data_IF_381158169212
#
_entry.id   IF_381158169212
#
_cell.length_a   1.000
_cell.length_b   1.000
_cell.length_c   1.000
_cell.angle_alpha   90.00
_cell.angle_beta   90.00
_cell.angle_gamma   90.00
#
_symmetry.space_group_name_H-M   'P 1'
#
loop_
_entity.id
_entity.type
_entity.pdbx_description
1 polymer ?
#
# COMPACT_ATOMS: atom_id res chain seq x y z
N UNK A 1 52.96 -28.94 33.69
CA UNK A 1 52.07 -29.08 32.69
C UNK A 1 51.08 -28.19 33.12
N UNK A 2 51.14 -27.07 32.18
CA UNK A 2 49.53 -26.30 31.97
C UNK A 2 48.77 -26.37 31.11
N UNK A 3 47.87 -26.49 31.40
CA UNK A 3 46.60 -27.23 30.80
C UNK A 3 45.65 -25.53 30.33
N UNK A 4 45.93 -25.06 29.01
CA UNK A 4 44.77 -24.05 28.66
C UNK A 4 43.42 -24.36 28.58
N UNK A 5 42.54 -24.07 28.96
CA UNK A 5 41.43 -23.77 28.74
C UNK A 5 40.83 -22.69 27.85
N UNK A 6 40.38 -23.59 26.66
CA UNK A 6 39.53 -22.92 25.60
C UNK A 6 38.54 -22.31 25.71
N UNK A 7 38.28 -21.12 25.79
CA UNK A 7 36.60 -20.65 25.85
C UNK A 7 35.86 -20.90 24.50
N UNK A 8 34.82 -21.49 24.40
CA UNK A 8 34.54 -21.01 22.68
C UNK A 8 33.16 -20.63 23.05
N UNK A 9 33.46 -19.41 22.50
CA UNK A 9 31.94 -18.12 23.13
C UNK A 9 31.18 -18.88 21.57
N UNK A 10 30.20 -19.33 21.59
CA UNK A 10 29.21 -19.43 20.33
C UNK A 10 28.60 -18.24 20.41
N UNK A 11 28.46 -17.66 19.44
CA UNK A 11 27.61 -16.50 19.45
C UNK A 11 26.36 -16.74 18.16
N UNK A 12 25.18 -17.03 18.72
CA UNK A 12 24.23 -17.37 18.15
C UNK A 12 23.94 -16.24 17.84
N UNK A 13 23.93 -15.68 16.76
CA UNK A 13 23.45 -15.31 15.29
C UNK A 13 21.79 -15.27 15.12
N UNK A 14 21.22 -14.41 15.82
CA UNK A 14 19.65 -15.05 15.18
C UNK A 14 19.50 -14.37 14.24
N UNK A 15 18.82 -14.78 13.03
CA UNK A 15 18.37 -14.50 11.69
C UNK A 15 17.62 -12.89 11.73
N UNK A 16 18.13 -12.22 11.73
CA UNK A 16 17.22 -10.88 11.34
C UNK A 16 16.37 -11.21 10.02
N UNK A 17 14.95 -11.42 10.37
CA UNK A 17 13.92 -11.48 9.47
C UNK A 17 14.28 -10.23 8.33
N UNK A 18 15.10 -9.62 7.54
CA UNK A 18 14.85 -8.66 6.53
C UNK A 18 13.62 -8.86 5.83
N UNK A 19 12.58 -7.79 6.57
CA UNK A 19 11.56 -7.35 5.71
C UNK A 19 12.03 -6.91 3.82
N UNK A 20 11.90 -8.03 2.97
CA UNK A 20 11.33 -7.98 1.83
C UNK A 20 11.51 -7.03 1.28
N UNK A 21 12.83 -6.01 0.72
CA UNK A 21 12.41 -4.73 -0.25
C UNK A 21 11.45 -4.71 -1.25
N UNK A 22 10.51 -3.60 -0.87
CA UNK A 22 9.30 -3.73 -2.03
C UNK A 22 10.25 -3.54 -3.13
N UNK A 23 9.68 -4.73 -4.11
CA UNK A 23 10.18 -5.11 -5.31
C UNK A 23 9.74 -5.56 -6.59
N UNK A 24 8.72 -4.78 -6.08
CA UNK A 24 7.77 -4.93 -7.55
C UNK A 24 7.26 -3.52 -8.04
N UNK A 25 7.09 -2.96 -9.31
CA UNK A 25 6.78 -1.69 -9.51
C UNK A 25 5.41 -1.70 -10.02
N UNK A 26 4.58 -0.71 -9.03
CA UNK A 26 3.07 -0.38 -9.46
C UNK A 26 3.43 1.38 -10.07
N UNK A 27 1.88 1.56 -11.20
CA UNK A 27 1.13 2.83 -10.75
C UNK A 27 0.05 2.65 -10.35
N UNK A 28 0.15 3.83 -9.25
CA UNK A 28 -1.42 4.42 -8.27
C UNK A 28 -1.78 5.41 -9.22
N UNK A 29 -3.30 5.00 -9.84
CA UNK A 29 -4.02 6.42 -10.25
C UNK A 29 -4.89 6.84 -9.18
N UNK A 30 -4.87 7.89 -9.08
CA UNK A 30 -6.41 8.52 -8.34
C UNK A 30 -6.76 9.67 -8.84
N UNK A 31 -8.08 9.17 -8.94
CA UNK A 31 -8.70 9.89 -9.64
C UNK A 31 -10.18 10.11 -9.48
N UNK A 32 -10.93 11.26 -9.91
CA UNK A 32 -11.92 12.13 -9.08
C UNK A 32 -12.99 12.51 -10.37
N UNK A 33 -13.95 11.71 -10.01
CA UNK A 33 -15.34 11.61 -10.93
C UNK A 33 -15.45 13.33 -11.31
N UNK A 34 -16.09 13.57 -12.49
CA UNK A 34 -17.15 14.41 -12.45
C UNK A 34 -18.23 14.53 -11.97
N UNK A 35 -18.92 15.50 -11.25
CA UNK A 35 -20.05 15.36 -10.95
C UNK A 35 -21.14 14.97 -11.13
N UNK A 36 -21.52 13.70 -10.31
CA UNK A 36 -22.45 12.89 -11.04
C UNK A 36 -22.20 11.71 -11.97
N UNK A 37 -20.82 11.76 -12.63
CA UNK A 37 -20.49 10.79 -13.28
C UNK A 37 -19.30 9.50 -12.44
N UNK A 38 -19.21 9.35 -11.37
CA UNK A 38 -18.60 8.14 -10.39
C UNK A 38 -19.40 7.01 -11.31
N UNK A 39 -20.47 6.21 -10.78
CA UNK A 39 -20.66 5.33 -11.32
C UNK A 39 -20.45 5.02 -13.15
N UNK A 40 -20.48 5.84 -13.63
CA UNK A 40 -20.00 5.37 -15.38
C UNK A 40 -18.60 5.23 -15.29
N UNK A 41 -17.34 6.24 -14.81
CA UNK A 41 -15.81 5.67 -14.21
C UNK A 41 -15.73 4.73 -13.63
N UNK A 42 -16.35 3.89 -12.99
CA UNK A 42 -16.72 2.68 -12.31
C UNK A 42 -16.90 1.59 -13.16
N UNK A 43 -18.26 2.08 -13.73
CA UNK A 43 -18.57 0.88 -14.75
C UNK A 43 -17.33 0.37 -16.38
N UNK A 44 -17.02 2.18 -16.50
CA UNK A 44 -16.08 1.88 -17.78
C UNK A 44 -14.99 1.22 -17.15
N UNK A 45 -14.14 1.32 -16.69
CA UNK A 45 -12.77 0.58 -15.76
C UNK A 45 -13.20 -0.46 -15.21
N UNK A 46 -14.52 -1.08 -14.98
CA UNK A 46 -14.88 -2.74 -14.82
C UNK A 46 -15.10 -3.18 -16.22
N UNK A 47 -15.67 -2.92 -17.38
CA UNK A 47 -15.68 -3.27 -18.23
C UNK A 47 -14.02 -2.97 -19.18
N UNK A 48 -13.25 -2.32 -18.69
CA UNK A 48 -11.99 -2.43 -19.14
C UNK A 48 -10.74 -3.59 -18.99
N UNK A 49 -11.28 -4.21 -17.52
CA UNK A 49 -10.66 -4.85 -16.85
C UNK A 49 -10.14 -6.21 -18.00
N UNK A 50 -11.16 -7.13 -18.70
CA UNK A 50 -10.79 -7.74 -19.67
C UNK A 50 -9.33 -7.29 -20.67
N UNK A 51 -9.48 -5.96 -21.37
CA UNK A 51 -8.60 -5.71 -21.83
C UNK A 51 -7.09 -5.50 -21.31
N UNK A 52 -7.01 -5.58 -20.18
CA UNK A 52 -5.48 -6.07 -19.77
C UNK A 52 -4.63 -6.96 -19.81
N UNK A 53 -5.27 -8.53 -19.86
CA UNK A 53 -4.75 -9.53 -20.29
C UNK A 53 -4.56 -9.39 -21.92
N UNK A 54 -5.56 -8.95 -22.67
CA UNK A 54 -5.01 -8.58 -24.42
C UNK A 54 -3.76 -7.82 -24.74
N UNK A 55 -3.61 -6.38 -23.91
CA UNK A 55 -2.54 -6.01 -23.59
C UNK A 55 -1.33 -6.23 -23.38
N UNK A 56 -1.12 -7.65 -22.64
CA UNK A 56 -0.46 -8.19 -22.08
C UNK A 56 0.02 -8.18 -20.94
N UNK A 57 -0.72 -7.12 -19.57
CA UNK A 57 -0.86 -6.67 -18.77
C UNK A 57 -1.67 -7.34 -17.63
N UNK A 58 -1.25 -7.06 -16.27
CA UNK A 58 -1.90 -7.46 -15.02
C UNK A 58 -3.06 -6.51 -14.90
N UNK A 59 -4.35 -6.88 -14.41
CA UNK A 59 -5.28 -6.65 -14.02
C UNK A 59 -5.35 -5.29 -13.29
N UNK A 60 -5.52 -4.02 -12.39
CA UNK A 60 -5.56 -3.58 -11.84
C UNK A 60 -6.13 -3.62 -10.85
N UNK A 61 -5.36 -3.28 -9.23
CA UNK A 61 -7.27 -3.56 -8.21
C UNK A 61 -7.36 -2.19 -8.32
N UNK A 62 -8.54 -1.95 -7.93
CA UNK A 62 -9.56 -0.62 -8.10
C UNK A 62 -10.15 -0.62 -6.41
N UNK A 63 -10.37 0.72 -6.20
CA UNK A 63 -11.16 0.89 -4.77
C UNK A 63 -11.91 2.09 -4.94
N UNK A 64 -13.20 2.25 -4.46
CA UNK A 64 -13.80 3.28 -4.41
C UNK A 64 -13.54 4.00 -3.32
N UNK A 65 -12.93 5.08 -3.39
CA UNK A 65 -13.30 5.88 -1.64
C UNK A 65 -14.71 5.35 -0.80
N UNK A 66 -14.77 5.78 0.53
CA UNK A 66 -16.18 5.74 1.39
C UNK A 66 -16.00 6.58 1.85
N UNK A 67 -14.68 6.95 2.59
CA UNK A 67 -14.32 8.35 3.44
C UNK A 67 -13.18 8.64 3.90
N UNK A 68 -12.63 10.09 3.87
CA UNK A 68 -11.42 10.40 3.85
C UNK A 68 -11.04 11.73 2.67
N UNK A 69 -9.89 11.03 2.10
CA UNK A 69 -9.49 11.90 1.29
C UNK A 69 -10.61 12.42 -0.01
N UNK A 70 -10.09 13.43 -0.85
CA UNK A 70 -11.17 13.93 -1.92
C UNK A 70 -10.74 12.95 -3.09
N UNK A 71 -10.12 11.55 -3.33
CA UNK A 71 -9.96 11.10 -4.45
C UNK A 71 -11.51 10.18 -4.80
N UNK A 72 -11.92 10.05 -6.04
CA UNK A 72 -13.49 8.62 -5.41
C UNK A 72 -12.60 7.22 -6.10
N UNK A 73 -11.76 7.26 -6.72
CA UNK A 73 -10.98 5.80 -7.14
C UNK A 73 -9.72 5.90 -6.97
N UNK A 74 -8.91 5.00 -6.61
CA UNK A 74 -7.94 4.45 -6.39
C UNK A 74 -7.23 3.13 -7.36
N UNK A 75 -6.72 3.11 -7.92
CA UNK A 75 -6.55 2.57 -9.25
C UNK A 75 -5.07 1.93 -8.93
N UNK A 76 -4.74 0.71 -8.64
CA UNK A 76 -3.47 -0.43 -8.52
C UNK A 76 -3.17 -0.48 -9.49
N UNK A 77 -2.20 -0.33 -10.57
CA UNK A 77 -1.71 -0.71 -11.51
C UNK A 77 -0.50 -1.45 -11.79
N UNK A 78 -0.31 -2.99 -11.64
CA UNK A 78 0.73 -3.74 -11.73
C UNK A 78 1.40 -3.71 -12.64
N UNK A 79 3.00 -3.24 -12.97
CA UNK A 79 3.41 -2.73 -14.19
C UNK A 79 5.11 -3.93 -13.93
N UNK A 80 5.24 -4.93 -12.58
CA UNK A 80 6.37 -5.38 -12.94
C UNK A 80 7.69 -4.53 -12.69
N UNK A 81 8.20 -4.01 -13.77
CA UNK A 81 9.26 -3.40 -13.48
C UNK A 81 9.03 -1.89 -15.08
N UNK A 82 9.93 -1.37 -15.02
CA UNK A 82 9.60 0.22 -16.40
C UNK A 82 10.13 -0.96 -17.49
N UNK A 83 11.03 -1.63 -17.53
CA UNK A 83 11.36 -1.95 -19.12
C UNK A 83 10.26 -2.82 -19.24
N UNK A 84 9.78 -3.99 -18.48
CA UNK A 84 8.40 -4.38 -18.80
C UNK A 84 7.19 -3.96 -19.29
N UNK A 85 7.03 -3.34 -18.58
CA UNK A 85 5.71 -2.20 -18.59
C UNK A 85 5.83 -1.40 -19.96
N UNK A 86 6.91 -1.03 -20.32
CA UNK A 86 7.29 0.34 -21.25
C UNK A 86 8.11 -0.35 -22.47
N UNK A 87 7.81 -1.76 -22.43
CA UNK A 87 8.87 -2.50 -23.51
C UNK A 87 7.59 -2.05 -25.10
N UNK A 88 8.51 -2.01 -25.94
CA UNK A 88 7.47 -1.43 -27.41
C UNK A 88 6.35 -1.90 -27.61
N UNK A 89 6.42 -3.62 -27.48
CA UNK A 89 5.37 -4.36 -27.63
C UNK A 89 4.06 -3.70 -26.88
N UNK A 90 4.71 -4.25 -25.47
CA UNK A 90 3.08 -3.88 -24.33
C UNK A 90 2.39 -2.07 -24.54
N UNK A 91 3.75 -1.46 -25.35
CA UNK A 91 3.09 0.35 -25.69
C UNK A 91 2.35 0.00 -26.48
N UNK A 92 2.37 -0.68 -27.79
CA UNK A 92 1.81 -0.75 -29.01
C UNK A 92 0.25 -1.53 -28.98
N UNK A 93 0.14 -2.47 -27.76
CA UNK A 93 -0.96 -3.04 -27.85
C UNK A 93 -2.12 -2.61 -26.99
N UNK A 94 -1.68 -1.69 -25.89
CA UNK A 94 -2.15 -1.07 -24.86
C UNK A 94 -2.91 0.43 -25.91
N UNK A 95 -2.13 0.85 -26.28
CA UNK A 95 -2.58 2.25 -27.41
C UNK A 95 -4.01 1.44 -28.10
N UNK A 96 -3.60 0.42 -28.59
CA UNK A 96 -5.00 -0.33 -29.14
C UNK A 96 -5.99 -0.40 -28.73
N UNK A 97 -5.52 -0.67 -27.45
CA UNK A 97 -7.04 -1.71 -26.79
C UNK A 97 -7.73 -0.38 -25.67
N UNK A 98 -6.77 0.34 -25.35
CA UNK A 98 -7.08 1.36 -24.46
C UNK A 98 -7.71 2.74 -24.91
N UNK A 99 -7.44 3.09 -25.88
CA UNK A 99 -7.28 4.12 -26.87
C UNK A 99 -8.97 4.97 -26.50
N UNK A 100 -9.93 3.99 -26.95
CA UNK A 100 -11.64 4.97 -26.69
C UNK A 100 -11.82 4.80 -24.96
N UNK A 101 -11.30 3.35 -24.67
CA UNK A 101 -11.80 3.51 -23.56
C UNK A 101 -10.83 4.89 -22.02
N UNK A 102 -9.94 5.45 -22.86
CA UNK A 102 -9.16 6.35 -21.65
C UNK A 102 -9.38 7.91 -22.42
N UNK A 103 -9.93 7.86 -23.85
CA UNK A 103 -10.75 9.35 -24.24
C UNK A 103 -12.10 9.59 -23.78
N UNK A 104 -12.95 8.38 -23.18
CA UNK A 104 -13.80 8.07 -22.72
C UNK A 104 -13.82 8.63 -21.00
N UNK A 105 -12.64 8.14 -20.53
CA UNK A 105 -12.23 8.40 -19.12
C UNK A 105 -11.94 10.01 -18.98
N UNK A 106 -11.02 10.38 -19.82
CA UNK A 106 -10.71 11.87 -20.02
C UNK A 106 -12.31 12.89 -19.85
N UNK A 107 -13.46 12.37 -20.51
CA UNK A 107 -14.60 13.41 -20.10
C UNK A 107 -15.39 12.79 -19.18
N UNK A 108 -15.06 11.93 -17.73
CA UNK A 108 -15.67 11.53 -17.10
C UNK A 108 -15.14 12.11 -15.58
N UNK A 109 -13.75 12.66 -15.81
CA UNK A 109 -13.02 12.26 -15.01
C UNK A 109 -12.72 14.67 -14.92
N UNK A 110 -12.93 15.21 -13.85
CA UNK A 110 -12.20 16.13 -13.29
C UNK A 110 -10.61 16.48 -13.10
N UNK A 111 -10.06 15.40 -12.69
CA UNK A 111 -9.21 15.89 -11.92
C UNK A 111 -8.54 13.98 -11.87
N UNK A 112 -6.93 13.68 -11.94
CA UNK A 112 -6.03 12.66 -11.82
C UNK A 112 -4.84 12.95 -10.94
N UNK A 113 -4.18 11.66 -11.05
CA UNK A 113 -2.68 12.06 -10.51
C UNK A 113 -2.46 10.19 -10.49
N UNK A 114 -1.20 10.27 -11.13
CA UNK A 114 -0.01 9.27 -11.33
C UNK A 114 1.16 9.43 -10.73
N UNK A 115 1.10 7.78 -9.92
CA UNK A 115 2.48 8.09 -8.67
C UNK A 115 3.17 6.62 -9.34
N UNK A 116 4.46 6.43 -9.47
CA UNK A 116 5.09 4.90 -9.63
C UNK A 116 5.43 4.53 -7.77
N UNK A 117 5.09 3.76 -7.89
CA UNK A 117 5.45 3.01 -6.47
C UNK A 117 6.57 1.47 -6.39
N UNK A 118 7.40 1.53 -5.69
CA UNK A 118 7.45 -0.07 -5.14
C UNK A 118 6.81 -0.10 -4.15
N UNK A 119 6.56 -1.54 -3.85
CA UNK A 119 5.27 -2.24 -3.35
C UNK A 119 6.20 -4.08 -2.65
N UNK A 120 4.54 -4.44 -2.62
CA UNK A 120 5.08 -5.94 -2.08
C UNK A 120 4.77 -6.75 -3.06
N UNK A 121 4.98 -7.93 -3.36
CA UNK A 121 4.66 -8.76 -4.80
C UNK A 121 3.50 -9.22 -4.93
N UNK A 122 3.29 -9.14 -6.02
CA UNK A 122 1.23 -9.13 -6.51
C UNK A 122 0.89 -9.74 -6.21
N UNK A 123 1.72 -11.24 -5.71
CA UNK A 123 0.76 -12.43 -5.82
C UNK A 123 0.54 -12.23 -3.95
N UNK A 124 0.81 -11.66 -2.94
CA UNK A 124 0.56 -11.54 -1.82
C UNK A 124 -0.63 -10.24 -1.87
N UNK A 125 -0.66 -9.16 -2.51
CA UNK A 125 -1.81 -8.34 -2.49
C UNK A 125 -2.75 -8.76 -3.14
N UNK A 126 -2.59 -9.72 -4.34
CA UNK A 126 -3.95 -10.71 -5.08
C UNK A 126 -4.45 -11.40 -3.51
N UNK A 127 -3.88 -12.26 -2.95
CA UNK A 127 -4.50 -13.17 -2.18
C UNK A 127 -5.10 -12.22 -1.13
N UNK A 128 -4.50 -11.18 -0.59
CA UNK A 128 -5.22 -10.52 0.52
C UNK A 128 -6.74 -9.87 -0.46
N UNK A 129 -6.29 -8.92 -1.49
CA UNK A 129 -7.45 -8.52 -2.52
C UNK A 129 -8.75 -9.60 -2.45
N UNK A 130 -8.58 -10.24 -2.77
CA UNK A 130 -9.25 -11.47 -3.18
C UNK A 130 -10.44 -12.12 -1.81
N UNK A 131 -9.62 -11.97 -0.79
CA UNK A 131 -10.24 -12.30 0.56
C UNK A 131 -10.56 -11.23 1.18
N UNK A 132 -10.56 -9.71 1.14
CA UNK A 132 -11.22 -8.43 1.23
C UNK A 132 -12.08 -7.51 1.01
N UNK A 133 -12.97 -6.74 1.54
CA UNK A 133 -13.64 -6.31 1.14
C UNK A 133 -14.01 -4.57 1.25
N UNK A 134 -13.02 -4.12 2.16
CA UNK A 134 -12.79 -2.93 3.05
C UNK A 134 -11.34 -2.88 3.25
N UNK A 135 -10.74 -1.28 2.97
CA UNK A 135 -9.37 -1.18 3.22
C UNK A 135 -9.60 -0.14 4.11
N UNK A 136 -8.09 0.32 4.45
CA UNK A 136 -7.74 1.59 5.06
C UNK A 136 -6.54 1.66 4.15
N UNK A 137 -6.29 3.40 3.73
CA UNK A 137 -5.17 4.03 2.94
C UNK A 137 -4.98 5.06 3.87
N UNK A 138 -3.59 5.08 3.96
CA UNK A 138 -2.80 6.12 5.05
C UNK A 138 -1.61 6.47 3.78
N UNK A 139 -2.02 7.77 3.50
CA UNK A 139 -0.98 8.31 2.58
C UNK A 139 -0.33 9.90 3.34
N UNK A 140 1.07 9.34 3.18
CA UNK A 140 2.31 10.54 3.53
C UNK A 140 2.90 11.06 3.25
N UNK A 141 3.04 12.25 3.62
CA UNK A 141 4.51 13.04 3.37
C UNK A 141 5.36 13.75 4.14
N UNK A 142 6.37 13.09 3.68
CA UNK A 142 7.68 12.95 4.89
C UNK A 142 8.48 13.91 4.89
N UNK A 143 8.71 14.68 6.54
CA UNK A 143 9.36 16.11 6.52
C UNK A 143 11.04 15.57 5.68
N UNK A 144 11.25 16.29 5.43
CA UNK A 144 12.81 16.49 4.27
C UNK A 144 14.14 15.69 5.06
N UNK A 145 14.52 14.32 4.70
CA UNK A 145 15.16 13.81 4.60
C UNK A 145 14.84 12.79 5.61
N UNK A 146 13.40 12.64 6.54
CA UNK A 146 12.96 11.48 7.19
C UNK A 146 12.14 10.38 6.53
N UNK A 147 12.01 10.57 4.94
CA UNK A 147 11.38 9.15 4.43
C UNK A 147 12.15 7.76 4.62
N UNK A 148 13.49 7.29 5.19
CA UNK A 148 13.68 6.17 5.57
C UNK A 148 13.25 6.02 7.15
N UNK A 149 13.26 7.25 7.70
CA UNK A 149 13.08 7.22 9.01
C UNK A 149 11.09 6.65 9.29
N UNK A 150 10.54 7.00 8.51
CA UNK A 150 9.22 7.19 8.02
C UNK A 150 8.73 5.23 7.76
N UNK A 151 10.03 4.71 6.87
CA UNK A 151 9.49 3.56 6.24
C UNK A 151 9.85 2.62 7.11
N UNK A 152 11.04 2.86 8.31
CA UNK A 152 11.26 1.73 9.39
C UNK A 152 9.94 2.13 10.24
N UNK A 153 9.46 3.18 10.97
CA UNK A 153 8.16 3.53 11.54
C UNK A 153 7.11 2.80 10.82
N UNK A 154 6.79 2.26 9.95
CA UNK A 154 5.74 2.34 9.26
C UNK A 154 5.66 -0.05 9.39
N UNK A 155 6.96 -0.15 9.27
CA UNK A 155 7.69 -1.84 9.67
C UNK A 155 7.38 -2.23 11.03
N UNK A 156 7.93 -1.29 11.86
CA UNK A 156 7.28 -1.26 13.58
C UNK A 156 6.01 -1.20 13.24
N UNK A 157 5.17 -0.52 12.87
CA UNK A 157 3.84 -0.92 12.93
C UNK A 157 3.34 -1.90 12.67
N UNK A 158 3.83 -2.30 11.66
CA UNK A 158 3.89 -4.13 11.02
C UNK A 158 4.12 -4.84 12.35
N UNK A 159 5.00 -4.40 12.50
CA UNK A 159 5.19 -5.45 13.58
C UNK A 159 4.41 -5.38 14.98
N UNK A 160 3.73 -4.50 15.45
CA UNK A 160 3.01 -3.97 15.91
C UNK A 160 1.86 -4.68 15.80
N UNK A 161 1.08 -4.50 14.79
CA UNK A 161 -0.27 -5.09 14.24
C UNK A 161 -0.15 -6.48 14.07
N UNK A 162 1.21 -7.12 14.00
CA UNK A 162 1.43 -8.48 14.20
C UNK A 162 0.83 -9.37 15.20
N UNK A 163 1.78 -8.62 15.91
CA UNK A 163 1.78 -8.99 17.80
C UNK A 163 0.22 -8.81 18.05
N UNK A 164 -0.58 -8.27 17.96
CA UNK A 164 -2.42 -7.53 18.15
C UNK A 164 -2.76 -8.72 17.56
N UNK A 165 -2.25 -9.48 16.22
CA UNK A 165 -3.22 -11.06 15.52
C UNK A 165 -3.81 -10.26 14.67
N UNK A 166 -3.58 -8.34 14.32
CA UNK A 166 -4.22 -8.02 13.08
C UNK A 166 -3.11 -7.90 11.54
N UNK A 167 -4.12 -7.50 10.60
CA UNK A 167 -3.59 -7.28 9.02
C UNK A 167 -2.42 -6.89 9.35
N UNK A 168 -1.12 -7.06 8.77
CA UNK A 168 -0.18 -6.41 8.07
C UNK A 168 -0.42 -5.22 7.58
N UNK A 169 -0.32 -3.99 7.07
CA UNK A 169 -0.22 -3.10 6.09
C UNK A 169 0.38 -3.66 4.93
N UNK A 170 0.45 -3.42 3.91
CA UNK A 170 1.08 -3.56 2.49
C UNK A 170 1.62 -1.87 2.13
N UNK A 171 3.03 -1.70 2.48
CA UNK A 171 3.73 -0.62 2.52
C UNK A 171 4.04 -0.37 1.17
N UNK A 172 3.71 0.73 0.44
CA UNK A 172 4.47 1.41 -0.83
C UNK A 172 4.90 2.63 -0.92
N UNK A 173 6.68 2.55 -1.56
CA UNK A 173 7.30 3.90 -1.36
C UNK A 173 7.46 4.43 -2.76
N UNK A 174 6.71 5.46 -2.71
CA UNK A 174 7.08 6.80 -3.83
C UNK A 174 8.76 6.23 -4.72
N UNK A 175 8.59 5.91 -6.22
CA UNK A 175 9.57 5.81 -6.91
C UNK A 175 9.64 7.31 -7.79
N UNK A 176 8.55 7.43 -8.52
CA UNK A 176 8.39 9.50 -8.96
C UNK A 176 6.91 9.77 -8.92
N UNK A 177 6.71 10.89 -9.10
CA UNK A 177 5.08 11.24 -8.83
C UNK A 177 5.61 12.71 -8.06
N UNK A 178 4.72 13.24 -8.04
CA UNK A 178 4.05 14.27 -6.76
C UNK A 178 3.83 13.99 -4.88
N UNK A 179 2.71 13.95 -5.21
CA UNK A 179 1.94 14.18 -3.88
C UNK A 179 2.09 14.06 -2.51
N UNK A 180 2.37 12.35 -2.41
CA UNK A 180 3.19 11.94 -1.28
C UNK A 180 3.90 11.13 -1.45
N UNK A 181 5.11 10.70 -0.13
CA UNK A 181 6.72 10.20 -0.27
C UNK A 181 6.01 8.34 -0.27
N UNK A 182 5.11 8.08 0.92
CA UNK A 182 4.35 6.57 0.63
C UNK A 182 2.75 6.24 1.02
N UNK A 183 2.98 5.26 1.02
CA UNK A 183 1.53 4.99 1.45
C UNK A 183 1.53 3.26 1.74
N UNK A 184 -0.05 3.57 2.50
CA UNK A 184 0.06 2.24 3.01
C UNK A 184 -1.70 1.54 3.22
N UNK A 185 -1.60 0.36 2.65
CA UNK A 185 -2.88 -0.66 2.65
C UNK A 185 -3.29 -1.68 3.72
N UNK A 186 -3.91 -1.33 4.25
CA UNK A 186 -4.53 -2.50 5.31
C UNK A 186 -5.56 -3.08 5.12
N UNK A 187 -5.86 -4.54 4.72
CA UNK A 187 -6.50 -4.93 3.91
C UNK A 187 -7.78 -5.82 4.67
N UNK A 188 -8.97 -5.57 4.95
CA UNK A 188 -10.31 -6.11 5.90
C UNK A 188 -11.29 -6.93 5.20
N UNK A 189 -11.90 -7.82 5.77
CA UNK A 189 -12.54 -8.88 5.29
C UNK A 189 -14.34 -7.74 5.39
N UNK A 190 -14.25 -7.01 6.00
CA UNK A 190 -15.56 -5.72 6.30
C UNK A 190 -14.75 -4.93 7.26
N UNK A 191 -15.98 -3.67 7.57
CA UNK A 191 -15.53 -2.62 8.10
C UNK A 191 -15.52 -3.53 9.99
N UNK A 192 -16.08 -4.35 10.46
CA UNK A 192 -15.94 -4.92 11.93
C UNK A 192 -14.92 -5.88 11.72
N UNK A 193 -14.10 -6.37 11.01
CA UNK A 193 -12.85 -7.06 10.60
C UNK A 193 -12.04 -5.63 11.24
N UNK A 194 -11.99 -4.44 10.18
CA UNK A 194 -11.12 -3.08 10.37
C UNK A 194 -11.56 -2.96 12.03
N UNK A 195 -12.66 -2.61 12.31
CA UNK A 195 -12.79 -2.35 13.79
C UNK A 195 -12.13 -3.28 15.73
N UNK A 196 -11.99 -4.11 14.81
CA UNK A 196 -11.58 -5.14 15.53
C UNK A 196 -10.95 -5.17 17.08
N UNK A 197 -9.75 -3.71 16.44
CA UNK A 197 -8.94 -3.56 17.44
C UNK A 197 -8.95 -2.42 18.79
N UNK A 198 -9.93 -2.01 17.98
CA UNK A 198 -11.03 -1.48 19.16
C UNK A 198 -11.54 -2.24 20.56
N UNK A 199 -11.50 -3.55 20.42
CA UNK A 199 -12.09 -4.53 21.40
C UNK A 199 -10.35 -5.03 22.18
N UNK A 200 -9.10 -4.46 21.68
CA UNK A 200 -7.86 -4.79 22.19
C UNK A 200 -7.59 -4.02 23.51
N UNK A 201 -7.43 -4.53 24.74
CA UNK A 201 -7.25 -3.82 25.95
C UNK A 201 -5.78 -2.95 25.89
N UNK A 202 -5.88 -1.93 26.26
CA UNK A 202 -4.75 -0.88 26.68
C UNK A 202 -3.40 -1.91 26.87
N UNK A 203 -3.43 -2.74 28.22
CA UNK A 203 -1.96 -3.45 28.37
C UNK A 203 -1.82 -4.01 27.51
N UNK A 204 -2.46 -4.75 26.73
CA UNK A 204 -2.32 -5.34 25.43
C UNK A 204 -1.69 -4.54 24.16
N UNK A 205 -2.11 -3.41 23.63
CA UNK A 205 -1.89 -2.31 22.88
C UNK A 205 -0.29 -2.10 23.46
N UNK A 206 -0.01 -1.93 24.69
CA UNK A 206 1.63 -1.16 25.03
C UNK A 206 2.45 -2.59 24.84
N UNK A 207 1.66 -3.43 25.62
CA UNK A 207 2.75 -4.85 25.61
C UNK A 207 3.28 -4.84 24.09
N UNK A 208 2.47 -4.75 23.22
CA UNK A 208 2.61 -4.62 21.09
C UNK A 208 3.47 -3.79 21.07
N UNK A 209 3.06 -2.82 21.35
CA UNK A 209 3.62 -1.60 20.64
C UNK A 209 5.19 -1.46 21.39
N UNK A 210 5.55 -2.11 22.65
CA UNK A 210 6.79 -2.24 23.39
C UNK A 210 7.58 -3.18 22.48
N UNK A 211 7.32 -4.03 21.95
CA UNK A 211 7.64 -5.44 21.56
C UNK A 211 8.00 -5.18 20.24
N UNK A 212 7.56 -3.73 19.35
CA UNK A 212 7.64 -3.87 17.98
C UNK A 212 8.99 -2.39 18.10
N UNK A 213 9.24 -1.97 19.02
CA UNK A 213 10.10 -0.67 19.56
C UNK A 213 9.33 0.53 19.84
N UNK A 214 8.04 0.32 19.69
CA UNK A 214 7.82 1.86 20.21
C UNK A 214 8.12 1.89 22.09
N UNK A 215 7.91 3.16 22.57
CA UNK A 215 8.01 3.42 23.92
C UNK A 215 6.54 3.13 24.52
N UNK A 216 5.47 2.62 23.97
CA UNK A 216 4.20 2.67 24.11
C UNK A 216 2.85 2.44 22.88
N UNK A 217 1.88 1.87 23.14
CA UNK A 217 0.76 2.39 22.21
C UNK A 217 0.66 3.85 21.78
N UNK A 218 0.58 4.25 23.38
CA UNK A 218 -0.13 6.04 22.90
C UNK A 218 1.26 7.11 22.20
N UNK A 219 2.09 6.49 21.94
CA UNK A 219 3.97 6.78 21.54
C UNK A 219 3.77 6.61 19.84
N UNK A 220 2.77 6.14 19.46
CA UNK A 220 3.19 5.45 18.11
C UNK A 220 2.69 6.65 17.38
N UNK A 221 1.30 7.56 17.36
CA UNK A 221 1.16 8.64 16.75
C UNK A 221 1.65 9.83 16.64
N UNK A 222 2.36 10.24 18.22
CA UNK A 222 3.50 11.21 18.22
C UNK A 222 4.38 10.88 18.06
N UNK A 223 5.15 9.94 17.80
CA UNK A 223 6.55 9.37 17.45
C UNK A 223 6.45 9.35 15.33
N UNK A 224 5.02 8.97 15.13
CA UNK A 224 4.76 9.26 13.60
C UNK A 224 4.81 10.77 12.96
N UNK A 225 4.35 11.44 13.91
CA UNK A 225 3.92 12.94 13.73
C UNK A 225 5.31 14.02 13.48
N UNK A 226 6.92 13.32 14.29
CA UNK A 226 7.87 13.60 14.27
C UNK A 226 8.72 13.32 12.59
N UNK A 227 7.79 12.62 11.92
CA UNK A 227 8.93 12.19 10.66
C UNK A 227 7.74 13.00 9.42
N UNK A 228 7.05 13.12 9.71
CA UNK A 228 5.86 13.67 8.50
C UNK A 228 5.31 15.41 8.80
N UNK A 229 4.68 15.54 7.32
CA UNK A 229 4.77 16.91 7.68
C UNK A 229 2.95 16.86 7.21
N UNK A 230 2.44 15.65 6.58
CA UNK A 230 1.21 15.68 6.64
C UNK A 230 0.98 14.21 6.23
N UNK A 231 -0.42 13.68 6.86
CA UNK A 231 -0.56 12.19 6.04
C UNK A 231 -2.24 12.23 6.06
N UNK A 232 -3.14 11.09 5.03
CA UNK A 232 -4.58 11.47 4.79
C UNK A 232 -4.96 10.22 5.24
N UNK A 233 -5.91 9.85 6.15
CA UNK A 233 -6.73 8.70 6.23
C UNK A 233 -7.58 8.16 5.17
N UNK A 234 -7.81 7.34 4.65
CA UNK A 234 -9.19 6.72 3.54
C UNK A 234 -9.47 5.37 3.95
N UNK A 235 -10.80 5.50 4.21
CA UNK A 235 -11.59 3.99 4.24
C UNK A 235 -11.95 3.91 2.60
N UNK A 236 -12.00 2.88 2.66
CA UNK A 236 -11.90 2.45 0.54
C UNK A 236 -12.73 0.97 0.64
N UNK A 237 -13.77 0.30 -0.18
CA UNK A 237 -13.98 -0.60 -0.93
C UNK A 237 -13.51 -0.76 -1.81
N UNK A 238 -13.86 -2.51 -2.16
CA UNK A 238 -13.02 -2.94 -3.85
C UNK A 238 -14.36 -2.97 -4.45
N UNK A 239 -13.74 -2.56 -6.10
CA UNK A 239 -14.94 -2.92 -7.31
C UNK A 239 -14.45 -3.79 -7.43
N UNK A 240 -15.20 -4.63 -7.63
CA UNK A 240 -14.92 -6.03 -8.01
C UNK A 240 -16.01 -6.57 -9.83
#
# INVERSE_FOLDING_TARGET
MRVLLVLIVSVLLAPTTSASEPTYLYKTKLVQAAPGRLLEVIDLLKASQAGFKDAGDERPLLMRHSQGDHWDLLVLIPMKSYADYYSAERIAKRMLTFRDTQARLDELITWQEDVFVYGPPLADLRKAWDSSAFFHVEMFDSLAGKQPDLLKEREMENAYLKALKRPENFIFVRDQGAAWDMFTIGAYRDLKHYAESAGISEAGQDAAAKAAGFEGANRIGPYLRTLISSHHDTLAVSVK
#
